data_IF_227820319269
#
_entry.id   IF_227820319269
#
_cell.length_a   1.000
_cell.length_b   1.000
_cell.length_c   1.000
_cell.angle_alpha   90.00
_cell.angle_beta   90.00
_cell.angle_gamma   90.00
#
_symmetry.space_group_name_H-M   'P 1'
#
loop_
_entity.id
_entity.type
_entity.pdbx_description
1 polymer ?
#
# COMPACT_ATOMS: atom_id res chain seq x y z
N UNK A 1 -15.15 58.28 22.42
CA UNK A 1 -15.84 57.82 20.63
C UNK A 1 -14.60 58.07 19.80
N UNK A 2 -14.73 56.84 19.47
CA UNK A 2 -13.46 56.54 18.23
C UNK A 2 -14.03 57.35 17.02
N UNK A 3 -13.16 57.84 16.41
CA UNK A 3 -13.46 59.06 15.20
C UNK A 3 -14.25 57.55 13.88
N UNK A 4 -14.57 57.71 13.35
CA UNK A 4 -15.36 56.34 11.96
C UNK A 4 -13.77 56.42 10.79
N UNK A 5 -13.52 57.58 10.64
CA UNK A 5 -12.43 57.70 9.62
C UNK A 5 -10.98 56.59 10.73
N UNK A 6 -11.00 56.80 11.79
CA UNK A 6 -10.02 56.08 12.46
C UNK A 6 -10.21 54.44 12.10
N UNK A 7 -11.72 53.97 12.40
CA UNK A 7 -12.16 52.50 12.72
C UNK A 7 -11.61 52.45 10.93
N UNK A 8 -11.79 53.38 9.88
CA UNK A 8 -11.52 52.60 8.48
C UNK A 8 -10.32 52.53 8.21
N UNK A 9 -9.03 53.38 8.62
CA UNK A 9 -7.89 52.91 8.58
C UNK A 9 -7.56 51.70 9.12
N UNK A 10 -7.91 51.53 10.43
CA UNK A 10 -7.11 49.77 11.42
C UNK A 10 -7.80 48.96 10.30
N UNK A 11 -9.17 49.16 9.93
CA UNK A 11 -9.82 48.34 9.37
C UNK A 11 -9.01 47.45 7.69
N UNK A 12 -8.65 48.44 7.39
CA UNK A 12 -7.72 48.85 5.85
C UNK A 12 -6.51 48.28 6.05
N UNK A 13 -5.58 48.63 7.19
CA UNK A 13 -4.97 48.33 7.83
C UNK A 13 -4.24 46.69 8.13
N UNK A 14 -5.85 46.02 8.77
CA UNK A 14 -5.44 44.92 9.06
C UNK A 14 -5.85 44.05 8.01
N UNK A 15 -6.55 44.33 6.89
CA UNK A 15 -6.73 43.65 5.72
C UNK A 15 -5.56 43.73 5.40
N UNK A 16 -5.00 45.21 4.69
CA UNK A 16 -3.80 44.88 4.07
C UNK A 16 -2.27 43.38 4.78
N UNK A 17 -2.24 43.58 6.41
CA UNK A 17 -1.71 42.56 6.94
C UNK A 17 -1.97 41.42 6.78
N UNK A 18 -3.02 41.60 6.43
CA UNK A 18 -3.96 39.86 6.22
C UNK A 18 -3.26 39.27 4.87
N UNK A 19 -3.26 40.21 3.64
CA UNK A 19 -2.98 39.57 2.53
C UNK A 19 -1.68 39.17 2.72
N UNK A 20 -0.69 40.39 2.90
CA UNK A 20 0.34 40.67 2.79
C UNK A 20 1.01 39.06 3.40
N UNK A 21 0.34 38.78 4.56
CA UNK A 21 0.47 37.25 5.38
C UNK A 21 -0.07 36.11 4.24
N UNK A 22 -0.74 35.87 3.86
CA UNK A 22 -1.81 34.99 2.61
C UNK A 22 -0.65 34.97 1.49
N UNK A 23 -0.47 36.12 0.73
CA UNK A 23 0.44 36.10 -0.25
C UNK A 23 1.79 35.50 0.07
N UNK A 24 2.64 36.03 1.21
CA UNK A 24 3.94 35.41 1.87
C UNK A 24 3.61 34.10 1.96
N UNK A 25 2.53 33.27 3.05
CA UNK A 25 2.44 32.18 3.01
C UNK A 25 2.37 31.21 1.47
N UNK A 26 1.51 31.40 0.51
CA UNK A 26 1.23 31.46 -1.00
C UNK A 26 2.78 31.34 -1.74
N UNK A 27 3.76 32.36 -1.18
CA UNK A 27 5.05 32.22 -1.95
C UNK A 27 5.77 31.72 -1.29
N UNK A 28 6.34 31.03 -0.20
CA UNK A 28 6.36 30.50 1.27
C UNK A 28 5.90 28.70 0.47
N UNK A 29 4.77 28.36 0.33
CA UNK A 29 4.11 27.07 -0.17
C UNK A 29 4.70 27.41 -1.60
N UNK A 30 4.63 27.57 -2.50
CA UNK A 30 5.02 27.51 -3.65
C UNK A 30 6.44 27.30 -4.18
N UNK A 31 7.48 28.10 -3.43
CA UNK A 31 9.03 27.74 -3.43
C UNK A 31 9.38 26.33 -3.22
N UNK A 32 8.49 25.20 -1.90
CA UNK A 32 8.84 24.40 -2.05
C UNK A 32 8.37 23.38 -2.79
N UNK A 33 9.23 22.71 -3.04
CA UNK A 33 8.80 21.29 -4.19
C UNK A 33 7.27 20.80 -3.82
N UNK A 34 6.54 20.67 -4.54
CA UNK A 34 5.05 19.66 -4.47
C UNK A 34 4.49 19.01 -3.53
N UNK A 35 3.70 18.76 -3.19
CA UNK A 35 3.27 18.04 -2.52
C UNK A 35 3.58 16.81 -2.71
N UNK A 36 4.33 16.08 -1.80
CA UNK A 36 4.28 14.73 -2.09
C UNK A 36 3.46 14.19 -1.41
N UNK A 37 2.55 13.69 -1.69
CA UNK A 37 1.56 12.62 -0.63
C UNK A 37 2.72 11.25 -0.56
N UNK A 38 4.10 11.27 0.77
CA UNK A 38 4.51 10.25 0.90
C UNK A 38 3.53 9.46 1.64
N UNK A 39 2.92 8.60 1.27
CA UNK A 39 2.39 7.44 2.13
C UNK A 39 3.60 7.01 3.12
N UNK A 40 3.53 7.67 4.54
CA UNK A 40 5.00 7.49 5.14
C UNK A 40 4.98 6.59 5.66
N UNK A 41 5.71 5.47 5.07
CA UNK A 41 7.19 4.68 5.69
C UNK A 41 8.21 5.16 5.69
N UNK A 42 8.89 6.09 6.39
CA UNK A 42 10.75 6.32 6.27
C UNK A 42 11.48 4.68 7.04
N UNK A 43 11.44 3.99 5.60
CA UNK A 43 12.37 3.14 5.71
C UNK A 43 12.72 3.25 4.23
N UNK A 44 14.23 4.04 4.22
CA UNK A 44 14.43 4.01 2.95
C UNK A 44 15.27 2.82 2.49
N UNK A 45 14.16 2.42 1.51
CA UNK A 45 14.42 1.45 0.86
C UNK A 45 15.55 1.78 -0.58
N UNK A 46 16.68 1.57 -0.06
CA UNK A 46 17.67 1.44 -1.10
C UNK A 46 17.59 0.79 -2.38
N UNK A 47 16.21 0.92 -3.20
CA UNK A 47 16.67 -0.08 -4.61
C UNK A 47 17.79 1.19 -5.15
N UNK A 48 18.69 0.85 -5.66
CA UNK A 48 19.91 1.61 -6.57
C UNK A 48 18.32 2.44 -7.30
N UNK A 49 18.92 3.76 -7.00
CA UNK A 49 18.57 4.67 -7.63
C UNK A 49 18.04 5.16 -8.84
N UNK A 50 18.62 4.38 -9.93
CA UNK A 50 18.72 4.00 -11.44
C UNK A 50 17.98 2.91 -12.34
N UNK A 51 16.81 2.21 -11.63
CA UNK A 51 15.55 1.50 -12.20
C UNK A 51 14.59 1.64 -11.56
N UNK A 52 13.81 2.34 -12.75
CA UNK A 52 12.36 2.07 -12.03
C UNK A 52 11.88 0.86 -12.32
N UNK A 53 11.45 -0.16 -11.34
CA UNK A 53 10.98 -1.38 -11.73
C UNK A 53 9.38 -1.31 -12.29
N UNK A 54 9.04 -1.77 -13.32
CA UNK A 54 7.47 -2.07 -13.87
C UNK A 54 6.72 -2.29 -12.46
N UNK A 55 5.76 -1.78 -11.89
CA UNK A 55 5.01 -2.29 -10.88
C UNK A 55 4.39 -3.53 -10.93
N UNK A 56 4.50 -4.50 -12.04
CA UNK A 56 4.05 -5.59 -12.19
C UNK A 56 4.91 -6.36 -13.06
N UNK A 57 5.29 -7.23 -12.86
CA UNK A 57 6.69 -8.03 -13.52
C UNK A 57 6.15 -9.50 -13.23
N UNK A 58 7.40 -10.21 -13.82
CA UNK A 58 7.81 -11.81 -13.53
C UNK A 58 8.96 -11.39 -12.37
N UNK A 59 9.08 -12.66 -11.96
CA UNK A 59 10.03 -12.91 -10.70
C UNK A 59 10.55 -14.22 -10.79
N UNK A 60 11.11 -14.47 -10.03
CA UNK A 60 11.56 -15.97 -8.85
C UNK A 60 11.19 -15.80 -7.52
N UNK A 61 10.86 -16.22 -6.60
CA UNK A 61 10.40 -15.90 -5.37
C UNK A 61 10.82 -16.85 -4.36
N UNK A 62 11.32 -15.97 -3.80
CA UNK A 62 12.82 -17.58 -2.80
C UNK A 62 12.44 -17.51 -1.08
N UNK A 63 12.92 -18.35 -0.26
CA UNK A 63 13.08 -17.97 0.85
C UNK A 63 14.95 -17.49 0.68
N UNK A 64 15.67 -16.63 2.17
CA UNK A 64 16.33 -16.27 1.89
C UNK A 64 17.79 -17.17 1.30
N UNK A 65 17.96 -17.94 1.69
CA UNK A 65 18.91 -18.92 1.38
C UNK A 65 18.63 -19.30 -0.43
N UNK A 66 17.80 -18.76 -1.17
CA UNK A 66 16.88 -19.92 -1.93
C UNK A 66 16.92 -20.88 -2.36
N UNK A 67 16.45 -22.06 -1.07
CA UNK A 67 16.30 -23.03 -1.22
C UNK A 67 15.00 -23.92 -1.34
N UNK A 68 13.83 -22.69 -0.92
CA UNK A 68 12.69 -22.82 -1.54
C UNK A 68 12.55 -21.78 -2.31
N UNK A 69 11.78 -22.26 -4.14
CA UNK A 69 11.40 -21.51 -4.58
C UNK A 69 10.37 -21.63 -5.74
N UNK A 70 9.78 -20.11 -5.66
CA UNK A 70 8.60 -20.38 -6.75
C UNK A 70 8.71 -19.99 -7.79
N UNK A 71 8.76 -20.55 -8.98
CA UNK A 71 9.71 -19.54 -10.46
C UNK A 71 8.36 -19.21 -11.09
N UNK A 72 8.44 -18.06 -11.81
CA UNK A 72 7.41 -17.54 -13.02
C UNK A 72 6.59 -16.79 -12.46
N UNK A 73 6.61 -16.18 -11.15
CA UNK A 73 5.53 -15.67 -10.59
C UNK A 73 5.25 -14.28 -11.12
N UNK A 74 4.21 -13.65 -10.56
CA UNK A 74 3.38 -11.85 -11.28
C UNK A 74 3.97 -11.60 -9.50
N UNK A 75 4.67 -10.55 -9.61
CA UNK A 75 5.20 -10.06 -8.90
C UNK A 75 4.91 -8.71 -8.97
N UNK A 76 3.93 -8.21 -7.64
CA UNK A 76 3.38 -6.62 -7.59
C UNK A 76 4.51 -5.89 -6.49
N UNK A 77 5.58 -5.12 -7.31
CA UNK A 77 6.08 -4.42 -7.08
C UNK A 77 6.05 -3.08 -6.90
N UNK A 78 5.99 -2.30 -5.66
CA UNK A 78 5.74 -0.99 -5.52
C UNK A 78 3.96 -0.63 -5.21
N UNK A 79 3.73 0.49 -5.18
CA UNK A 79 2.45 0.76 -4.92
C UNK A 79 1.13 0.69 -5.68
N UNK A 80 0.17 0.42 -4.97
CA UNK A 80 -1.76 -0.24 -5.89
C UNK A 80 -1.86 0.79 -6.06
N UNK A 81 -1.78 1.35 -7.63
CA UNK A 81 -2.28 2.75 -8.55
C UNK A 81 -3.48 2.10 -8.87
N UNK A 82 -4.18 3.28 -9.66
CA UNK A 82 -4.52 2.83 -11.24
C UNK A 82 -4.34 2.13 -12.38
N UNK A 83 -4.54 1.18 -12.40
CA UNK A 83 -3.96 0.43 -13.07
C UNK A 83 -3.28 -1.21 -13.29
N UNK A 84 -2.91 -0.85 -12.03
CA UNK A 84 -2.02 -1.91 -11.58
C UNK A 84 -2.82 -3.56 -12.02
N UNK A 85 -3.85 -3.40 -11.38
CA UNK A 85 -4.51 -4.85 -11.79
C UNK A 85 -4.59 -4.68 -13.85
N UNK A 86 -5.16 -3.88 -14.56
CA UNK A 86 -4.87 -4.04 -15.83
C UNK A 86 -3.09 -4.15 -16.52
N UNK A 87 -2.60 -3.76 -16.29
CA UNK A 87 -0.93 -4.42 -16.09
C UNK A 87 -0.66 -5.63 -15.78
N UNK A 88 -1.32 -6.27 -14.46
CA UNK A 88 -1.09 -7.56 -14.06
C UNK A 88 -1.55 -8.91 -15.05
N UNK A 89 -3.31 -8.20 -15.83
CA UNK A 89 -3.98 -8.80 -16.97
C UNK A 89 -3.25 -9.23 -18.23
N UNK A 90 -2.53 -8.02 -18.03
CA UNK A 90 -1.98 -8.28 -19.61
C UNK A 90 -0.70 -9.24 -19.44
N UNK A 91 0.20 -9.10 -18.45
CA UNK A 91 1.24 -10.07 -17.82
C UNK A 91 0.33 -11.56 -17.81
N UNK A 92 -0.67 -11.80 -16.93
CA UNK A 92 -1.09 -13.06 -17.14
C UNK A 92 -1.11 -13.63 -18.38
N UNK A 93 -1.62 -12.82 -19.48
CA UNK A 93 -1.87 -12.92 -20.67
C UNK A 93 -1.15 -13.76 -21.42
N UNK A 94 -0.14 -13.04 -21.30
CA UNK A 94 1.37 -13.46 -21.97
C UNK A 94 1.99 -14.31 -21.26
N UNK A 95 1.62 -14.71 -20.06
CA UNK A 95 2.81 -15.62 -19.59
C UNK A 95 1.71 -17.02 -19.85
N UNK A 96 0.35 -17.10 -19.64
CA UNK A 96 -0.53 -18.22 -20.16
C UNK A 96 -0.28 -18.61 -21.84
N UNK A 97 -0.33 -17.94 -22.68
CA UNK A 97 0.09 -17.98 -24.14
C UNK A 97 1.26 -18.78 -23.73
N UNK A 98 2.46 -18.70 -22.96
CA UNK A 98 4.31 -19.07 -23.06
C UNK A 98 4.05 -20.38 -22.06
N UNK A 99 2.70 -20.44 -21.33
CA UNK A 99 2.61 -21.92 -20.77
C UNK A 99 3.57 -22.09 -19.85
N UNK A 100 3.91 -20.37 -19.18
CA UNK A 100 5.10 -20.30 -17.89
C UNK A 100 4.88 -20.02 -16.33
N UNK A 101 3.19 -20.00 -16.78
CA UNK A 101 3.03 -19.48 -15.54
C UNK A 101 2.78 -20.13 -14.08
N UNK A 102 3.23 -19.65 -13.21
CA UNK A 102 2.96 -20.70 -11.51
C UNK A 102 1.81 -20.40 -11.19
N UNK A 103 0.69 -19.68 -11.39
CA UNK A 103 -0.35 -19.48 -10.81
C UNK A 103 -0.33 -18.52 -9.43
N UNK A 104 1.19 -17.94 -9.35
CA UNK A 104 1.51 -17.06 -7.84
C UNK A 104 1.47 -16.21 -8.15
N UNK A 105 1.12 -15.26 -7.31
CA UNK A 105 0.97 -13.84 -7.46
C UNK A 105 1.51 -13.62 -5.62
N UNK A 106 2.70 -12.62 -6.01
CA UNK A 106 3.62 -12.32 -5.39
C UNK A 106 3.56 -11.01 -4.93
N UNK A 107 4.08 -10.20 -3.98
CA UNK A 107 3.65 -9.18 -2.93
C UNK A 107 5.20 -8.45 -2.76
N UNK A 108 5.11 -7.53 -3.50
CA UNK A 108 6.72 -6.32 -2.77
C UNK A 108 5.92 -4.75 -2.90
N UNK A 109 5.07 -4.95 -1.79
CA UNK A 109 4.20 -3.57 -1.75
C UNK A 109 4.22 -2.43 -0.51
N UNK A 110 4.39 -1.42 -0.13
CA UNK A 110 3.63 -0.83 0.61
C UNK A 110 2.29 -0.94 0.99
N UNK A 111 1.50 -0.76 0.19
CA UNK A 111 0.09 -1.22 -0.29
C UNK A 111 -0.35 -0.02 -1.27
N UNK A 112 -1.08 0.56 -0.86
CA UNK A 112 -1.79 1.91 -1.68
C UNK A 112 -3.28 1.86 -1.83
N UNK A 113 -3.92 2.68 -3.29
CA UNK A 113 -5.41 3.05 -2.74
C UNK A 113 -5.97 1.71 -2.55
N UNK A 114 -7.11 1.91 -1.46
CA UNK A 114 -7.96 1.25 -1.36
C UNK A 114 -8.44 0.67 -2.70
N UNK A 115 -9.17 1.54 -3.09
CA UNK A 115 -10.04 0.86 -4.76
C UNK A 115 -9.07 0.10 -5.67
N UNK A 116 -7.79 0.46 -5.98
CA UNK A 116 -7.13 -0.62 -6.17
C UNK A 116 -6.85 -1.95 -5.71
N UNK A 117 -6.75 -1.89 -4.86
CA UNK A 117 -6.52 -3.20 -3.85
C UNK A 117 -7.62 -3.92 -3.74
N UNK A 118 -8.86 -3.55 -3.93
CA UNK A 118 -10.27 -4.14 -4.14
C UNK A 118 -10.07 -4.73 -5.53
N UNK A 119 -9.93 -3.87 -6.25
CA UNK A 119 -9.71 -4.46 -7.80
C UNK A 119 -8.78 -5.57 -8.17
N UNK A 120 -7.18 -5.57 -7.46
CA UNK A 120 -6.36 -6.68 -7.40
C UNK A 120 -6.66 -7.53 -6.81
N UNK A 121 -7.87 -7.35 -5.30
CA UNK A 121 -7.84 -8.50 -4.55
C UNK A 121 -8.89 -9.61 -5.89
N UNK A 122 -10.20 -8.64 -5.74
CA UNK A 122 -10.96 -9.18 -7.04
C UNK A 122 -10.36 -10.05 -8.28
N UNK A 123 -9.32 -9.64 -8.97
CA UNK A 123 -8.61 -9.93 -10.55
C UNK A 123 -8.40 -11.07 -9.41
N UNK A 124 -7.68 -11.26 -8.40
CA UNK A 124 -6.80 -12.53 -8.12
C UNK A 124 -8.10 -13.90 -7.97
N UNK A 125 -9.15 -13.43 -7.53
CA UNK A 125 -10.13 -14.25 -6.98
C UNK A 125 -10.44 -14.84 -8.15
N UNK A 126 -11.26 -13.93 -9.09
CA UNK A 126 -11.76 -14.31 -10.61
C UNK A 126 -10.74 -15.30 -11.74
N UNK A 127 -9.54 -15.28 -11.37
CA UNK A 127 -8.71 -15.95 -12.10
C UNK A 127 -8.05 -17.38 -11.10
N UNK A 128 -8.59 -17.15 -10.26
CA UNK A 128 -8.28 -18.45 -9.54
C UNK A 128 -6.54 -18.69 -8.55
N UNK A 129 -6.14 -17.64 -8.57
CA UNK A 129 -4.71 -17.28 -8.26
C UNK A 129 -4.50 -17.46 -6.85
N UNK A 130 -3.03 -18.17 -6.87
CA UNK A 130 -2.51 -18.43 -5.06
C UNK A 130 -1.16 -17.03 -5.25
N UNK A 131 -1.24 -16.40 -3.88
CA UNK A 131 -0.26 -15.31 -3.31
C UNK A 131 0.48 -15.53 -2.62
N UNK A 132 1.41 -15.31 -2.78
CA UNK A 132 2.96 -15.25 -1.86
C UNK A 132 3.27 -14.54 -1.33
N UNK A 133 3.92 -14.70 -0.40
CA UNK A 133 4.95 -13.50 0.22
C UNK A 133 6.63 -14.02 0.35
N UNK A 134 7.67 -13.26 0.28
CA UNK A 134 8.99 -13.74 -0.08
C UNK A 134 10.12 -13.05 0.69
N UNK A 135 11.31 -13.65 1.42
CA UNK A 135 12.40 -13.15 1.73
C UNK A 135 13.05 -12.64 0.50
N UNK A 136 12.91 -12.63 -0.82
CA UNK A 136 13.90 -12.65 -2.05
C UNK A 136 13.09 -12.55 -2.79
N UNK A 137 13.04 -11.95 -4.14
CA UNK A 137 12.52 -12.05 -5.36
C UNK A 137 13.84 -11.70 -6.60
N UNK A 138 13.89 -12.80 -7.31
CA UNK A 138 15.12 -12.76 -8.12
C UNK A 138 14.53 -12.23 -9.61
N UNK A 139 14.16 -10.99 -10.32
CA UNK A 139 14.04 -10.59 -11.12
C UNK A 139 15.20 -10.37 -12.19
N UNK A 140 15.00 -11.11 -13.83
CA UNK A 140 15.96 -11.54 -14.56
C UNK A 140 16.10 -10.30 -15.32
N UNK A 141 17.45 -9.88 -15.35
CA UNK A 141 18.08 -9.01 -15.76
C UNK A 141 18.07 -7.65 -14.94
N UNK A 142 17.28 -7.71 -14.15
CA UNK A 142 16.81 -6.65 -13.24
C UNK A 142 17.94 -6.54 -11.80
N UNK A 143 18.12 -7.67 -11.39
CA UNK A 143 18.63 -7.60 -9.73
C UNK A 143 17.68 -8.42 -8.82
N UNK A 144 17.79 -8.09 -8.07
CA UNK A 144 17.20 -8.93 -6.60
C UNK A 144 16.89 -7.93 -5.34
N UNK A 145 15.82 -8.25 -5.35
CA UNK A 145 14.40 -7.28 -4.10
C UNK A 145 14.58 -8.02 -3.29
N UNK A 146 15.24 -7.54 -1.80
CA UNK A 146 15.70 -8.63 -0.45
C UNK A 146 14.73 -7.95 0.39
N UNK A 147 13.59 -8.76 1.03
CA UNK A 147 13.60 -8.20 1.99
C UNK A 147 11.69 -8.15 1.67
N UNK A 148 10.77 -8.61 2.85
CA UNK A 148 8.95 -8.51 2.74
C UNK A 148 8.49 -7.07 2.97
N UNK A 149 7.96 -6.80 1.67
CA UNK A 149 6.82 -5.36 1.80
C UNK A 149 5.77 -5.92 1.92
N UNK A 150 4.84 -5.82 2.60
CA UNK A 150 3.77 -6.16 2.30
C UNK A 150 2.65 -5.30 3.69
N UNK A 151 2.30 -4.36 3.19
CA UNK A 151 2.28 -3.17 4.38
C UNK A 151 0.86 -2.45 3.90
N UNK A 152 -0.23 -1.98 5.09
CA UNK A 152 -1.66 -1.37 4.42
C UNK A 152 -2.20 -1.99 3.75
N UNK A 153 -2.71 -1.67 2.46
CA UNK A 153 -3.58 -2.31 1.93
C UNK A 153 -3.57 -3.71 1.30
N UNK A 154 -1.70 -4.00 1.13
CA UNK A 154 -1.20 -5.42 0.85
C UNK A 154 -1.59 -6.80 1.58
N UNK A 155 -1.79 -6.65 2.32
CA UNK A 155 -2.40 -7.84 3.58
C UNK A 155 -3.49 -8.28 3.15
N UNK A 156 -4.45 -7.46 2.71
CA UNK A 156 -5.97 -8.00 2.38
C UNK A 156 -6.10 -8.49 0.78
N UNK A 157 -5.20 -7.82 -0.05
CA UNK A 157 -5.12 -8.54 -1.16
C UNK A 157 -4.52 -9.83 -1.24
N UNK A 158 -3.64 -9.82 -0.25
CA UNK A 158 -3.01 -11.24 0.00
C UNK A 158 -3.61 -12.73 0.26
N UNK A 159 -4.94 -11.78 1.25
CA UNK A 159 -5.91 -12.79 1.28
C UNK A 159 -6.39 -13.14 0.38
N UNK A 160 -6.38 -12.79 -0.49
CA UNK A 160 -7.81 -13.37 -1.66
C UNK A 160 -7.08 -14.21 -2.48
N UNK A 161 -5.89 -14.59 -2.33
CA UNK A 161 -5.43 -15.79 -2.88
C UNK A 161 -6.07 -17.21 -2.54
N UNK A 162 -5.61 -18.12 -3.33
CA UNK A 162 -6.81 -19.76 -3.10
C UNK A 162 -5.93 -20.43 -2.05
N UNK A 163 -4.18 -20.41 -2.60
CA UNK A 163 -3.29 -21.01 -1.60
C UNK A 163 -2.89 -19.52 -1.05
N UNK A 164 -2.31 -19.31 -0.13
CA UNK A 164 -1.42 -17.92 0.75
C UNK A 164 0.02 -19.00 1.83
N UNK A 165 1.24 -18.92 0.46
CA UNK A 165 2.55 -19.45 0.22
C UNK A 165 3.39 -18.47 0.91
N UNK A 166 4.10 -18.94 1.86
CA UNK A 166 4.83 -18.52 2.51
C UNK A 166 6.60 -18.89 2.14
N UNK A 167 7.48 -17.99 2.02
CA UNK A 167 8.71 -18.40 1.24
C UNK A 167 9.89 -17.35 2.23
N UNK A 168 10.05 -18.34 3.67
CA UNK A 168 10.60 -17.71 4.36
C UNK A 168 9.85 -17.53 6.00
N UNK A 169 10.88 -17.27 6.86
CA UNK A 169 10.20 -16.87 7.99
C UNK A 169 10.34 -15.75 8.76
N UNK A 170 10.95 -14.84 8.23
CA UNK A 170 11.21 -13.43 8.33
C UNK A 170 10.55 -12.41 7.29
N UNK A 171 8.86 -12.43 7.29
CA UNK A 171 8.46 -11.77 6.53
C UNK A 171 7.85 -10.75 7.77
N UNK A 172 7.40 -9.48 7.08
CA UNK A 172 6.91 -8.34 7.04
C UNK A 172 5.61 -8.20 6.85
N UNK A 173 4.46 -8.23 7.57
CA UNK A 173 3.50 -7.34 7.25
C UNK A 173 3.22 -6.35 8.19
N UNK A 174 2.30 -5.82 7.37
CA UNK A 174 1.88 -4.37 8.68
C UNK A 174 0.82 -3.79 8.45
N UNK A 175 0.09 -4.10 9.15
CA UNK A 175 -1.77 -3.25 9.19
C UNK A 175 -1.94 -2.31 9.58
N UNK A 176 -2.42 -1.19 9.44
CA UNK A 176 -3.14 0.14 10.15
C UNK A 176 -4.31 0.65 9.48
N UNK A 177 -4.89 1.60 9.73
CA UNK A 177 -6.51 2.09 9.67
C UNK A 177 -6.10 2.97 8.57
N UNK A 178 -7.17 3.36 7.19
CA UNK A 178 -6.75 3.79 6.50
C UNK A 178 -6.09 5.64 6.37
N UNK A 179 -5.62 6.27 5.76
CA UNK A 179 -4.98 7.99 6.62
C UNK A 179 -4.18 8.04 5.66
N UNK A 180 -3.97 9.71 5.92
CA UNK A 180 -2.90 10.14 5.22
C UNK A 180 -2.08 11.01 6.12
N UNK A 181 -1.02 11.60 5.27
CA UNK A 181 0.15 12.60 5.80
C UNK A 181 0.05 14.24 4.91
N UNK A 182 -0.07 15.13 5.57
CA UNK A 182 -0.37 16.68 5.04
C UNK A 182 0.98 17.15 5.66
N UNK A 183 2.08 17.22 4.72
CA UNK A 183 2.74 18.11 4.96
C UNK A 183 2.94 19.73 4.21
N UNK A 184 2.52 20.01 5.20
CA UNK A 184 2.82 21.81 5.54
C UNK A 184 4.11 22.51 5.42
N UNK A 185 4.28 23.66 5.06
CA UNK A 185 5.84 24.10 5.12
C UNK A 185 6.24 24.33 6.39
N UNK A 186 5.77 23.75 7.80
CA UNK A 186 6.18 23.99 8.92
C UNK A 186 5.19 23.14 10.10
N UNK A 187 4.34 22.12 9.52
CA UNK A 187 3.34 21.22 10.07
C UNK A 187 3.25 19.85 9.13
N UNK A 188 3.33 18.98 10.17
CA UNK A 188 3.04 17.55 9.19
C UNK A 188 1.52 17.08 10.28
N UNK A 189 0.80 16.79 9.35
CA UNK A 189 -0.52 16.21 10.35
C UNK A 189 -0.46 15.19 9.65
N UNK A 190 -0.94 13.69 10.53
CA UNK A 190 -1.00 12.51 10.39
C UNK A 190 -2.25 12.55 10.62
N UNK A 191 -3.33 11.83 9.86
CA UNK A 191 -4.91 11.79 10.20
C UNK A 191 -5.26 10.55 9.55
N UNK A 192 -6.13 9.58 10.53
CA UNK A 192 -6.87 8.53 9.88
C UNK A 192 -7.99 9.06 9.14
N UNK A 193 -8.08 8.18 7.96
CA UNK A 193 -9.23 8.55 6.74
C UNK A 193 -10.56 8.35 7.97
N UNK A 194 -11.31 9.59 7.27
CA UNK A 194 -12.54 9.54 7.77
C UNK A 194 -13.50 8.46 6.66
N UNK A 195 -12.99 8.08 5.72
CA UNK A 195 -13.50 7.00 4.58
C UNK A 195 -13.87 6.02 5.22
N UNK A 196 -15.67 5.94 5.82
CA UNK A 196 -16.57 5.00 6.11
C UNK A 196 -17.13 4.48 5.13
N UNK A 197 -16.52 4.01 3.93
CA UNK A 197 -16.67 2.71 2.66
C UNK A 197 -14.98 2.15 2.46
N UNK A 198 -14.18 2.19 3.32
CA UNK A 198 -12.66 1.64 3.04
C UNK A 198 -13.38 0.34 3.99
N UNK A 199 -14.05 0.27 4.66
CA UNK A 199 -14.34 -0.86 5.70
C UNK A 199 -15.45 -1.79 4.76
N UNK A 200 -16.69 -1.02 4.27
CA UNK A 200 -17.53 -1.93 3.58
C UNK A 200 -16.48 -2.55 2.43
N UNK A 201 -15.95 -2.04 1.52
CA UNK A 201 -15.20 -2.14 0.28
C UNK A 201 -14.76 -3.53 0.31
N UNK A 202 -13.36 -3.45 1.87
CA UNK A 202 -12.75 -4.58 1.66
C UNK A 202 -13.31 -5.85 2.31
N UNK A 203 -14.62 -5.40 3.25
CA UNK A 203 -15.20 -6.27 4.01
C UNK A 203 -16.14 -7.06 2.72
N UNK A 204 -16.70 -6.46 1.76
CA UNK A 204 -17.69 -6.75 0.78
C UNK A 204 -16.15 -7.87 0.15
N UNK A 205 -15.46 -7.34 -0.46
CA UNK A 205 -14.20 -8.25 -1.42
C UNK A 205 -13.54 -9.59 -0.52
N UNK A 206 -13.37 -9.31 1.07
CA UNK A 206 -12.65 -10.71 2.23
C UNK A 206 -14.15 -11.60 2.05
N UNK A 207 -15.22 -11.07 2.39
CA UNK A 207 -16.63 -12.19 2.41
C UNK A 207 -17.18 -12.35 1.22
N UNK A 208 -16.06 -12.36 -0.09
CA UNK A 208 -16.76 -13.11 -1.19
C UNK A 208 -16.03 -13.97 -1.77
N UNK A 209 -15.10 -14.25 -1.15
CA UNK A 209 -13.65 -15.81 -1.11
C UNK A 209 -14.51 -16.59 -0.31
N UNK A 210 -14.28 -17.62 -1.45
CA UNK A 210 -14.99 -18.71 -0.51
C UNK A 210 -13.96 -19.47 0.29
N UNK A 211 -13.20 -18.95 0.91
CA UNK A 211 -12.48 -19.47 2.12
C UNK A 211 -13.27 -19.60 3.14
N UNK A 212 -12.79 -20.70 3.96
CA UNK A 212 -13.14 -20.97 5.39
C UNK A 212 -12.99 -20.34 6.28
N UNK A 213 -11.60 -19.60 6.49
CA UNK A 213 -11.07 -18.75 6.73
C UNK A 213 -11.53 -17.00 7.06
N UNK A 214 -12.85 -16.60 6.14
CA UNK A 214 -13.03 -15.41 5.77
C UNK A 214 -13.29 -14.44 6.85
N UNK A 215 -13.79 -15.20 8.19
CA UNK A 215 -13.92 -14.56 9.34
C UNK A 215 -12.96 -14.09 10.06
N UNK A 216 -12.09 -14.67 10.23
CA UNK A 216 -10.60 -14.61 10.63
C UNK A 216 -9.97 -13.38 10.11
N UNK A 217 -10.05 -13.17 8.69
CA UNK A 217 -9.92 -12.07 7.80
C UNK A 217 -10.53 -10.75 7.66
N UNK A 218 -11.76 -10.77 8.45
CA UNK A 218 -12.65 -9.74 8.90
C UNK A 218 -12.41 -9.27 10.36
N UNK A 219 -11.38 -9.99 11.14
CA UNK A 219 -11.54 -9.50 12.56
C UNK A 219 -9.31 -9.26 12.26
N UNK A 220 -9.17 -9.01 10.94
CA UNK A 220 -7.64 -9.18 10.97
C UNK A 220 -8.45 -7.30 10.66
N UNK A 221 -9.35 -7.09 9.65
CA UNK A 221 -9.76 -6.07 9.00
C UNK A 221 -9.79 -4.70 10.08
N UNK A 222 -11.11 -5.47 11.03
CA UNK A 222 -11.00 -5.06 12.09
C UNK A 222 -10.36 -4.39 13.25
N UNK A 223 -9.31 -5.40 13.96
CA UNK A 223 -7.95 -4.89 14.00
C UNK A 223 -7.17 -3.78 13.50
N UNK A 224 -7.10 -3.72 12.14
CA UNK A 224 -6.16 -2.84 11.60
C UNK A 224 -6.66 -1.74 11.65
N UNK A 225 -8.59 -1.56 11.62
CA UNK A 225 -8.80 0.24 11.94
C UNK A 225 -8.71 0.37 13.61
N UNK A 226 -8.31 -0.44 14.05
CA UNK A 226 -7.86 -0.18 15.71
C UNK A 226 -6.53 0.51 15.67
N UNK A 227 -5.93 0.45 14.97
CA UNK A 227 -4.31 0.94 14.89
C UNK A 227 -4.50 2.01 13.91
N UNK A 228 -3.64 3.17 14.66
CA UNK A 228 -3.42 4.36 13.85
C UNK A 228 -2.75 4.52 12.69
N UNK A 229 -3.53 4.87 11.79
CA UNK A 229 -2.17 5.40 10.40
C UNK A 229 -0.68 5.55 10.73
N UNK A 230 -0.40 6.54 11.39
CA UNK A 230 1.12 6.60 11.76
C UNK A 230 1.80 5.56 12.52
N UNK A 231 0.92 4.30 12.87
CA UNK A 231 1.74 3.37 14.36
C UNK A 231 1.39 2.06 13.82
N UNK A 232 1.56 1.60 12.45
CA UNK A 232 1.27 0.51 11.43
C UNK A 232 2.09 -0.53 12.56
N UNK A 233 0.87 -1.18 12.24
CA UNK A 233 1.06 -2.91 13.67
C UNK A 233 2.09 -3.79 12.55
N UNK A 234 3.22 -4.42 13.20
CA UNK A 234 3.87 -5.57 12.00
C UNK A 234 3.00 -6.30 12.99
N UNK A 235 2.62 -7.41 12.11
CA UNK A 235 1.82 -8.81 12.53
C UNK A 235 3.15 -9.88 13.08
N UNK A 236 2.78 -10.47 14.10
CA UNK A 236 3.48 -11.41 14.60
C UNK A 236 3.04 -12.93 14.34
N UNK A 237 4.14 -13.86 14.48
CA UNK A 237 3.70 -15.19 13.82
C UNK A 237 2.49 -16.01 14.59
N UNK A 238 2.50 -15.25 15.78
CA UNK A 238 0.93 -15.54 16.22
C UNK A 238 -0.40 -15.07 16.06
N UNK A 239 -0.26 -13.48 15.40
CA UNK A 239 -1.14 -12.88 14.52
C UNK A 239 -1.19 -13.77 12.83
N UNK A 240 -0.13 -14.66 12.84
CA UNK A 240 -0.69 -14.76 11.71
C UNK A 240 -0.92 -16.28 11.60
N UNK A 241 -0.99 -17.09 12.89
CA UNK A 241 -1.83 -18.42 12.90
C UNK A 241 -3.51 -17.82 13.57
N UNK A 242 -3.45 -16.80 14.24
CA UNK A 242 -4.85 -16.34 14.61
C UNK A 242 -5.51 -16.08 13.58
N UNK A 243 -5.07 -15.44 12.06
CA UNK A 243 -5.65 -14.87 11.58
C UNK A 243 -5.90 -15.29 10.30
N UNK A 244 -5.49 -16.92 10.10
CA UNK A 244 -4.95 -17.85 9.04
C UNK A 244 -4.37 -16.91 7.51
N UNK A 245 -3.36 -16.31 8.14
CA UNK A 245 -2.79 -15.41 7.04
C UNK A 245 -2.19 -16.67 5.99
N UNK A 246 -1.58 -17.28 6.04
CA UNK A 246 -1.11 -17.99 5.17
C UNK A 246 -1.49 -20.24 5.11
N UNK A 247 -1.78 -20.66 4.40
CA UNK A 247 -2.30 -21.81 4.02
C UNK A 247 -1.04 -23.25 4.61
N UNK A 248 0.30 -22.63 4.58
CA UNK A 248 1.20 -23.56 4.49
C UNK A 248 2.09 -23.20 5.78
#
# INVERSE_FOLDING_TARGET
VISPKLLKKFFYQSIALLIILLVGLYFACSVIPTIKANFGFNEEVSIRDDVSLPKVLMAKACDKNEENCLDNVILFAGIFDQGTENSASRLLEKLNQADKFSHNVCFWSPGGSIDSAVRIGNWIKSNNLNTCLAEKYIIEGRGTLSGTHCNSACPFVFLMGDTRTRLGDDLKLVVHHSGGKIDLCFACWKFNSLNSTAYDDYSEMLLSSEHIDKEQHIELLKYSLKTHFSDGKALTKDDWRSYSIFTN
#
